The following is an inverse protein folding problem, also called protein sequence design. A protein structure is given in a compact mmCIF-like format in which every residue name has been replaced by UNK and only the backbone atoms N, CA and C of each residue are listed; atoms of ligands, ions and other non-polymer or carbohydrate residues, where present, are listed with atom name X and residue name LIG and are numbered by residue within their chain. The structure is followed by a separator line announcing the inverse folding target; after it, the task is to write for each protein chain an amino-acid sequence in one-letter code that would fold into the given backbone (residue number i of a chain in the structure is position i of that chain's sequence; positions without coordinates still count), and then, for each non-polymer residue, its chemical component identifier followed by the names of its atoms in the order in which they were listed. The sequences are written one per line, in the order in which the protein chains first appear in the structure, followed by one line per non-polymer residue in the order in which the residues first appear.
data_IF_626089460410
#
_entry.id   IF_626089460410
#
_cell.length_a   1.000
_cell.length_b   1.000
_cell.length_c   1.000
_cell.angle_alpha   90.00
_cell.angle_beta   90.00
_cell.angle_gamma   90.00
#
_symmetry.space_group_name_H-M   'P 1'
#
loop_
_entity.id
_entity.type
_entity.pdbx_description
1 polymer ?
#
# COMPACT_ATOMS: atom_id res chain seq x y z
N UNK A 1 4.49 -37.63 -50.32
CA UNK A 1 3.56 -36.51 -50.29
C UNK A 1 2.28 -36.76 -49.57
N UNK A 2 1.97 -36.05 -48.64
CA UNK A 2 0.44 -35.89 -47.81
C UNK A 2 -0.07 -35.05 -48.06
N UNK A 3 -0.97 -34.98 -48.62
CA UNK A 3 -2.02 -34.06 -48.89
C UNK A 3 -3.05 -33.94 -47.82
N UNK A 4 -3.54 -33.77 -47.19
CA UNK A 4 -4.33 -33.84 -45.67
C UNK A 4 -4.01 -32.12 -45.22
N UNK A 5 -5.61 -31.45 -45.84
CA UNK A 5 -5.73 -30.30 -44.83
C UNK A 5 -6.05 -30.24 -43.57
N UNK A 6 -6.28 -31.21 -42.80
CA UNK A 6 -6.63 -31.83 -41.50
C UNK A 6 -5.70 -31.21 -40.37
N UNK A 7 -4.46 -31.72 -40.82
CA UNK A 7 -3.31 -31.40 -40.19
C UNK A 7 -2.74 -30.30 -39.51
N UNK A 8 -2.78 -29.24 -41.06
CA UNK A 8 -2.33 -27.95 -40.29
C UNK A 8 -3.40 -27.18 -39.45
N UNK A 9 -4.82 -27.39 -39.26
CA UNK A 9 -5.67 -27.44 -38.79
C UNK A 9 -5.53 -27.45 -37.49
N UNK A 10 -5.61 -28.42 -37.19
CA UNK A 10 -5.26 -28.93 -35.49
C UNK A 10 -3.99 -28.14 -35.07
N UNK A 11 -2.41 -27.86 -35.76
CA UNK A 11 -1.62 -27.37 -35.32
C UNK A 11 -1.85 -25.58 -34.99
N UNK A 12 -2.69 -25.04 -35.56
CA UNK A 12 -2.71 -23.38 -35.03
C UNK A 12 -3.79 -23.30 -33.86
N UNK A 13 -4.42 -24.50 -33.38
CA UNK A 13 -4.94 -24.11 -32.17
C UNK A 13 -4.51 -24.67 -31.13
N UNK A 14 -3.03 -24.95 -31.01
CA UNK A 14 -1.70 -24.74 -29.86
C UNK A 14 -0.89 -23.71 -29.91
N UNK A 15 -1.40 -22.56 -30.54
CA UNK A 15 -0.50 -21.36 -29.95
C UNK A 15 -1.09 -21.11 -29.10
N UNK A 16 -0.43 -21.56 -27.86
CA UNK A 16 -1.00 -20.34 -26.30
C UNK A 16 -1.04 -19.49 -26.68
N UNK A 17 -1.95 -18.44 -26.19
CA UNK A 17 -1.85 -17.04 -26.11
C UNK A 17 -0.97 -16.45 -26.24
N UNK A 18 -0.07 -15.65 -26.46
CA UNK A 18 1.21 -14.88 -26.06
C UNK A 18 0.54 -13.84 -25.13
N UNK A 19 1.61 -14.21 -24.04
CA UNK A 19 0.86 -12.75 -22.93
C UNK A 19 0.53 -11.50 -23.90
N UNK A 20 1.05 -10.82 -24.84
CA UNK A 20 0.58 -9.85 -25.43
C UNK A 20 -0.21 -9.59 -25.85
N UNK A 21 -1.30 -10.80 -26.19
CA UNK A 21 -2.89 -10.54 -26.63
C UNK A 21 -4.11 -10.79 -25.44
N UNK A 22 -3.55 -11.01 -24.18
CA UNK A 22 -4.04 -10.96 -23.22
C UNK A 22 -4.13 -9.52 -22.31
N UNK A 23 -2.89 -9.15 -22.58
CA UNK A 23 -2.41 -7.73 -21.92
C UNK A 23 -3.17 -6.70 -22.99
N UNK A 24 -3.33 -6.65 -24.09
CA UNK A 24 -4.13 -6.18 -25.14
C UNK A 24 -5.83 -6.09 -24.60
N UNK A 25 -6.28 -7.00 -24.58
CA UNK A 25 -7.85 -6.67 -23.98
C UNK A 25 -8.12 -6.29 -22.40
N UNK A 26 -6.65 -6.35 -21.99
CA UNK A 26 -7.02 -5.77 -20.53
C UNK A 26 -6.20 -4.46 -20.24
N UNK A 27 -6.15 -3.68 -21.44
CA UNK A 27 -5.73 -2.77 -21.01
C UNK A 27 -6.57 -1.75 -20.20
N UNK A 28 -7.57 -1.51 -19.80
CA UNK A 28 -8.09 -0.73 -18.84
C UNK A 28 -7.83 -1.09 -17.48
N UNK A 29 -7.60 -2.50 -17.25
CA UNK A 29 -7.39 -2.51 -15.98
C UNK A 29 -5.66 -2.83 -15.40
N UNK A 30 -5.16 -2.25 -16.49
CA UNK A 30 -3.89 -1.85 -16.53
C UNK A 30 -3.53 -0.62 -16.05
N UNK A 31 -4.86 0.02 -16.96
CA UNK A 31 -4.76 1.88 -16.37
C UNK A 31 -5.25 2.45 -15.26
N UNK A 32 -6.11 1.42 -14.98
CA UNK A 32 -6.73 1.66 -13.37
C UNK A 32 -5.64 0.93 -12.37
N UNK A 33 -4.89 0.36 -12.04
CA UNK A 33 -3.81 -0.05 -11.47
C UNK A 33 -2.45 1.09 -11.70
N UNK A 34 -2.01 1.26 -12.61
CA UNK A 34 -1.40 2.70 -12.96
C UNK A 34 -2.09 3.86 -12.16
N UNK A 35 -3.16 3.94 -12.62
CA UNK A 35 -3.78 5.51 -11.91
C UNK A 35 -3.93 4.76 -10.23
N UNK A 36 -4.04 3.66 -9.96
CA UNK A 36 -4.13 3.66 -8.64
C UNK A 36 -3.03 3.88 -7.88
N UNK A 37 -2.09 3.38 -8.21
CA UNK A 37 -0.05 3.65 -7.69
C UNK A 37 -0.25 5.19 -7.53
N UNK A 38 -0.47 5.56 -8.89
CA UNK A 38 -0.46 7.08 -8.73
C UNK A 38 -0.74 7.92 -8.21
N UNK A 39 -2.29 7.44 -7.55
CA UNK A 39 -3.20 8.18 -6.30
C UNK A 39 -2.31 8.06 -5.03
N UNK A 40 -1.89 6.76 -4.64
CA UNK A 40 -1.13 6.21 -3.34
C UNK A 40 -0.06 6.95 -3.74
N UNK A 41 0.83 7.56 -4.59
CA UNK A 41 1.97 8.15 -4.49
C UNK A 41 1.57 9.55 -4.18
N UNK A 42 0.77 9.97 -4.72
CA UNK A 42 0.28 11.46 -4.88
C UNK A 42 -0.58 11.96 -3.18
N UNK A 43 -0.88 10.49 -2.54
CA UNK A 43 -1.31 10.54 -1.19
C UNK A 43 -0.10 10.81 0.18
N UNK A 44 0.65 9.60 -0.57
CA UNK A 44 2.05 9.75 0.05
C UNK A 44 2.62 11.16 0.51
N UNK A 45 3.11 12.01 -0.86
CA UNK A 45 3.41 12.91 -0.80
C UNK A 45 2.51 14.36 0.12
N UNK A 46 1.18 14.37 0.02
CA UNK A 46 0.18 15.34 0.78
C UNK A 46 0.54 15.07 2.48
N UNK A 47 0.66 16.14 2.71
CA UNK A 47 0.70 16.33 4.09
C UNK A 47 -0.66 16.62 4.97
N UNK A 48 -0.60 15.51 5.80
CA UNK A 48 -2.21 15.34 6.25
C UNK A 48 -2.87 16.33 7.16
N UNK A 49 -4.00 16.26 7.02
CA UNK A 49 -4.86 17.43 7.68
C UNK A 49 -4.59 17.76 9.10
N UNK A 50 -4.27 18.75 9.01
CA UNK A 50 -3.37 19.34 10.67
C UNK A 50 -4.30 19.65 11.19
N UNK A 51 -5.09 19.21 12.30
CA UNK A 51 -5.93 19.47 13.32
C UNK A 51 -5.18 20.06 14.49
N UNK A 52 -5.88 20.91 15.51
CA UNK A 52 -5.47 21.72 16.31
C UNK A 52 -5.54 20.84 17.53
N UNK A 53 -4.18 20.46 18.23
CA UNK A 53 -4.59 19.26 18.96
C UNK A 53 -4.21 20.45 20.65
N UNK A 54 -5.57 20.39 21.47
CA UNK A 54 -5.32 21.04 22.92
C UNK A 54 -5.02 20.31 23.95
N UNK A 55 -4.42 21.22 25.07
CA UNK A 55 -4.26 20.73 26.19
C UNK A 55 -4.67 19.49 26.79
N UNK A 56 -5.60 19.09 26.96
CA UNK A 56 -5.82 17.78 27.68
C UNK A 56 -6.10 16.38 27.08
N UNK A 57 -5.60 16.93 25.38
CA UNK A 57 -5.34 15.66 24.23
C UNK A 57 -4.11 15.48 24.35
N UNK A 58 -3.14 15.90 25.13
CA UNK A 58 -1.72 15.72 25.02
C UNK A 58 -1.60 14.62 25.84
N UNK A 59 -2.19 14.41 27.00
CA UNK A 59 -1.83 13.71 27.70
C UNK A 59 -2.34 12.60 27.03
N UNK A 60 -3.27 12.15 26.51
CA UNK A 60 -3.62 10.73 25.76
C UNK A 60 -2.10 10.91 25.00
N UNK A 61 -1.69 11.22 24.16
CA UNK A 61 -0.52 10.91 23.27
C UNK A 61 0.77 11.25 23.93
N UNK A 62 0.99 11.06 25.20
CA UNK A 62 1.84 10.65 25.83
C UNK A 62 2.69 9.43 26.30
N UNK A 63 2.06 8.94 25.56
CA UNK A 63 2.15 7.03 25.67
C UNK A 63 4.43 6.92 25.21
N UNK A 64 4.81 6.35 26.28
CA UNK A 64 6.28 6.49 26.09
C UNK A 64 6.87 5.73 24.83
N UNK A 65 7.94 6.73 24.50
CA UNK A 65 8.78 6.49 23.16
C UNK A 65 9.63 4.86 23.46
N UNK A 66 8.76 3.75 22.94
CA UNK A 66 9.44 2.92 22.61
C UNK A 66 10.18 2.54 21.89
N UNK A 67 11.41 1.66 21.28
CA UNK A 67 12.35 1.55 19.95
C UNK A 67 11.36 0.65 19.23
N UNK A 68 10.99 0.65 18.34
CA UNK A 68 10.40 0.01 16.99
C UNK A 68 10.87 -1.35 17.24
N UNK A 69 9.79 -2.31 17.50
CA UNK A 69 10.67 -4.18 17.86
C UNK A 69 10.79 -4.12 16.24
N UNK A 70 10.11 -3.59 15.48
CA UNK A 70 10.58 -4.63 13.94
C UNK A 70 10.63 -2.90 13.25
N UNK A 71 12.08 -3.12 12.36
CA UNK A 71 12.09 -2.49 11.36
C UNK A 71 10.95 -1.83 10.48
N UNK A 72 11.10 -0.55 10.44
CA UNK A 72 10.34 0.23 8.98
C UNK A 72 10.65 -0.80 8.16
N UNK A 73 11.92 -0.73 7.71
CA UNK A 73 12.53 -1.79 6.17
C UNK A 73 11.58 -2.72 6.12
N UNK A 74 11.21 -3.86 7.49
CA UNK A 74 10.75 -5.15 7.16
C UNK A 74 9.20 -5.24 6.89
N UNK A 75 8.46 -4.21 7.16
CA UNK A 75 7.10 -3.91 6.40
C UNK A 75 7.11 -4.45 4.39
N UNK A 76 8.15 -3.10 4.12
CA UNK A 76 8.30 -3.33 2.17
C UNK A 76 8.52 -5.09 2.19
N UNK A 77 9.77 -5.46 2.80
CA UNK A 77 10.12 -7.03 2.31
C UNK A 77 8.96 -7.71 2.57
N UNK A 78 8.53 -7.67 3.63
CA UNK A 78 7.00 -8.67 4.07
C UNK A 78 5.79 -8.70 3.22
N UNK A 79 5.89 -7.45 2.76
CA UNK A 79 4.64 -7.10 1.48
C UNK A 79 4.98 -7.12 0.51
N UNK A 80 6.71 -7.43 -0.22
CA UNK A 80 6.78 -7.84 -1.63
C UNK A 80 7.07 -9.18 -1.37
N UNK A 81 7.70 -10.24 -0.36
CA UNK A 81 7.85 -11.71 -0.31
C UNK A 81 6.67 -12.80 -0.06
N UNK A 82 5.69 -11.82 0.70
CA UNK A 82 4.27 -12.64 0.54
C UNK A 82 3.79 -12.98 -0.33
N UNK A 83 3.55 -12.07 -1.65
CA UNK A 83 2.58 -12.43 -2.97
C UNK A 83 3.65 -12.81 -3.92
N UNK A 84 5.36 -12.77 -3.93
CA UNK A 84 5.98 -13.68 -4.31
C UNK A 84 5.66 -15.28 -4.33
N UNK A 85 5.79 -15.25 -2.59
CA UNK A 85 5.68 -17.48 -2.47
C UNK A 85 4.00 -17.30 -3.09
N UNK A 86 2.82 -16.47 -3.05
CA UNK A 86 1.52 -16.84 -3.18
C UNK A 86 1.56 -16.79 -4.99
N UNK A 87 2.62 -16.08 -6.00
CA UNK A 87 2.95 -16.68 -7.40
C UNK A 87 3.45 -17.88 -7.72
N UNK A 88 4.63 -18.28 -6.59
CA UNK A 88 4.93 -19.29 -6.63
C UNK A 88 4.25 -20.79 -6.63
N UNK A 89 3.24 -20.58 -5.39
CA UNK A 89 2.31 -21.62 -5.11
C UNK A 89 1.17 -21.73 -6.05
N UNK A 90 0.82 -20.73 -6.80
CA UNK A 90 0.07 -21.34 -7.71
C UNK A 90 0.41 -21.18 -8.77
N UNK A 91 1.19 -21.00 -9.43
CA UNK A 91 2.18 -21.60 -10.98
C UNK A 91 2.50 -22.76 -10.59
N UNK A 92 2.83 -23.32 -9.14
CA UNK A 92 2.93 -24.80 -9.13
C UNK A 92 1.53 -25.77 -9.62
N UNK A 93 0.62 -25.24 -8.85
CA UNK A 93 -0.38 -25.51 -8.65
C UNK A 93 -1.57 -26.22 -9.97
N UNK A 94 -1.33 -24.86 -11.22
CA UNK A 94 -2.34 -24.43 -11.80
C UNK A 94 -1.93 -24.67 -13.51
N UNK A 95 -0.45 -24.66 -13.47
CA UNK A 95 0.03 -24.95 -14.68
C UNK A 95 -0.66 -24.12 -16.14
N UNK A 96 -1.49 -23.10 -15.56
CA UNK A 96 -2.20 -22.68 -16.70
C UNK A 96 -2.02 -21.02 -16.47
N UNK A 97 -1.09 -20.46 -17.48
CA UNK A 97 -0.73 -19.06 -17.93
C UNK A 97 -1.98 -18.09 -17.32
N UNK A 98 -3.33 -18.57 -17.31
CA UNK A 98 -4.57 -17.56 -17.48
C UNK A 98 -4.99 -17.25 -16.59
N UNK A 99 -5.23 -18.43 -15.22
CA UNK A 99 -5.82 -18.26 -14.43
C UNK A 99 -5.24 -17.76 -13.50
N UNK A 100 -3.58 -17.80 -13.40
CA UNK A 100 -2.25 -17.21 -13.04
C UNK A 100 -2.67 -15.83 -13.36
N UNK A 101 -2.95 -15.20 -14.22
CA UNK A 101 -2.84 -13.77 -14.84
C UNK A 101 -3.68 -12.79 -13.88
N UNK A 102 -4.71 -13.21 -13.83
CA UNK A 102 -6.40 -12.95 -13.27
C UNK A 102 -6.37 -12.90 -11.65
N UNK A 103 -5.98 -14.15 -11.23
CA UNK A 103 -5.49 -13.93 -9.35
C UNK A 103 -4.67 -12.99 -9.26
N UNK A 104 -3.34 -12.74 -10.38
CA UNK A 104 -2.30 -11.91 -9.47
C UNK A 104 -2.68 -10.22 -10.00
N UNK A 105 -3.70 -10.30 -10.87
CA UNK A 105 -4.72 -8.44 -11.47
C UNK A 105 -5.18 -8.63 -10.06
N UNK A 106 -6.30 -9.76 -9.57
CA UNK A 106 -6.75 -9.42 -8.41
C UNK A 106 -6.43 -8.97 -7.08
N UNK A 107 -5.83 -9.54 -6.52
CA UNK A 107 -4.53 -9.46 -5.69
C UNK A 107 -4.06 -8.01 -5.53
N UNK A 108 -3.33 -7.72 -6.57
CA UNK A 108 -2.27 -6.08 -6.80
C UNK A 108 -3.53 -5.07 -6.75
N UNK A 109 -4.76 -5.45 -7.10
CA UNK A 109 -5.64 -4.41 -7.28
C UNK A 109 -6.29 -4.45 -5.95
N UNK A 110 -6.45 -5.44 -4.75
CA UNK A 110 -7.01 -5.25 -3.40
C UNK A 110 -5.96 -4.98 -2.56
N UNK A 111 -4.45 -5.21 -2.90
CA UNK A 111 -3.19 -4.58 -1.89
C UNK A 111 -3.66 -2.54 -2.32
N UNK A 112 -3.88 -2.41 -3.66
CA UNK A 112 -3.57 -1.18 -3.88
C UNK A 112 -4.83 -0.16 -3.60
N UNK A 113 -6.15 -0.81 -3.69
CA UNK A 113 -7.21 -0.29 -3.36
C UNK A 113 -7.23 -0.07 -1.61
N UNK A 114 -6.68 -1.08 -0.83
CA UNK A 114 -6.61 -1.41 0.66
C UNK A 114 -5.86 -0.10 0.90
N UNK A 115 -4.37 0.09 0.02
CA UNK A 115 -3.68 0.98 0.68
C UNK A 115 -4.01 2.78 0.15
N UNK A 116 -4.61 2.84 -0.82
CA UNK A 116 -5.45 4.23 -1.31
C UNK A 116 -6.27 4.49 -0.12
N UNK A 117 -6.96 3.52 0.28
CA UNK A 117 -8.23 4.01 1.14
C UNK A 117 -7.63 3.95 2.16
N UNK A 118 -6.19 3.36 3.07
CA UNK A 118 -5.73 3.68 4.18
C UNK A 118 -5.36 4.66 4.02
N UNK A 119 -4.29 5.30 3.11
CA UNK A 119 -3.39 6.79 3.40
C UNK A 119 -4.51 7.92 3.28
N UNK A 120 -5.89 7.77 2.22
CA UNK A 120 -6.63 8.50 1.87
C UNK A 120 -7.50 9.01 3.79
N UNK A 121 -7.85 7.41 4.62
CA UNK A 121 -8.64 8.19 5.50
C UNK A 121 -7.91 8.41 6.66
N UNK A 122 -6.07 8.20 6.93
CA UNK A 122 -4.82 8.92 7.36
C UNK A 122 -4.96 10.53 7.38
N UNK A 123 -5.03 10.86 5.81
CA UNK A 123 -4.94 12.31 5.83
C UNK A 123 -6.21 13.04 5.96
N UNK A 124 -6.88 12.47 5.97
CA UNK A 124 -8.41 13.09 6.11
C UNK A 124 -8.59 13.21 7.67
N UNK A 125 -7.87 11.97 7.89
CA UNK A 125 -8.43 11.99 10.00
C UNK A 125 -7.57 12.79 10.68
N UNK A 126 -6.23 12.60 10.34
CA UNK A 126 -4.96 13.79 10.48
C UNK A 126 -4.11 13.07 12.11
N UNK A 127 -5.47 12.30 12.91
CA UNK A 127 -4.54 11.53 14.07
C UNK A 127 -3.23 11.84 14.19
N UNK A 128 -3.15 12.49 15.35
CA UNK A 128 -1.75 12.85 15.64
C UNK A 128 -1.15 10.55 16.27
N UNK A 129 -0.23 10.21 15.81
CA UNK A 129 0.55 9.28 16.83
C UNK A 129 0.55 9.28 18.02
N UNK A 130 -0.15 8.40 18.97
CA UNK A 130 -0.21 7.80 20.59
C UNK A 130 1.62 8.54 21.39
N UNK A 131 2.65 8.75 20.35
CA UNK A 131 3.91 8.52 21.10
C UNK A 131 4.63 10.59 20.66
N UNK A 132 3.31 11.07 19.82
CA UNK A 132 3.24 12.49 19.51
C UNK A 132 4.40 13.46 20.50
N UNK A 133 4.04 13.29 21.77
CA UNK A 133 4.69 14.45 22.85
C UNK A 133 6.06 14.39 22.90
N UNK A 134 6.23 12.49 22.96
CA UNK A 134 7.50 12.96 23.20
C UNK A 134 8.82 12.95 22.12
N UNK A 135 8.20 12.82 20.68
CA UNK A 135 8.74 13.63 19.68
C UNK A 135 8.96 14.54 19.25
N UNK A 136 7.52 15.63 20.07
CA UNK A 136 7.92 17.11 19.38
C UNK A 136 8.22 17.71 20.97
N UNK A 137 8.49 17.20 21.84
CA UNK A 137 8.75 17.92 23.28
C UNK A 137 9.81 17.03 24.26
N UNK A 138 10.99 16.72 24.10
CA UNK A 138 11.82 15.75 24.37
C UNK A 138 12.08 16.77 25.87
N UNK A 139 11.74 18.12 26.21
CA UNK A 139 11.94 18.42 27.30
C UNK A 139 10.85 18.49 28.32
N UNK A 140 9.53 18.10 28.11
CA UNK A 140 8.32 17.28 29.01
C UNK A 140 7.79 18.39 28.71
N UNK A 141 8.00 19.82 28.08
CA UNK A 141 7.28 21.12 28.18
C UNK A 141 6.08 21.34 27.23
N UNK A 142 5.38 21.02 26.94
CA UNK A 142 3.93 21.17 26.26
C UNK A 142 3.91 23.15 25.68
N UNK A 143 3.95 23.64 25.23
CA UNK A 143 4.14 24.96 25.14
C UNK A 143 2.60 25.99 25.88
N UNK A 144 1.38 24.70 26.21
CA UNK A 144 0.86 25.25 26.91
C UNK A 144 0.89 25.60 28.57
N UNK A 145 1.93 25.11 28.93
CA UNK A 145 3.07 25.32 30.20
C UNK A 145 3.58 26.54 30.32
N UNK A 146 3.56 27.02 29.37
CA UNK A 146 4.13 28.79 29.12
C UNK A 146 3.09 29.92 29.36
N UNK A 147 2.23 29.52 29.25
CA UNK A 147 0.59 30.69 29.51
C UNK A 147 0.42 30.17 31.21
N UNK A 148 0.70 29.03 31.32
CA UNK A 148 0.29 28.97 33.26
C UNK A 148 1.38 29.45 33.59
N UNK A 149 2.68 29.88 33.54
CA UNK A 149 3.42 31.08 34.12
C UNK A 149 3.12 31.93 34.05
N UNK A 150 2.33 32.62 34.86
CA UNK A 150 2.23 34.22 34.63
C UNK A 150 3.43 34.47 34.82
N UNK A 151 3.78 35.96 34.24
CA UNK A 151 4.96 36.11 34.02
C UNK A 151 5.46 36.79 35.48
N UNK A 152 6.32 35.79 36.39
CA UNK A 152 6.50 36.54 37.55
C UNK A 152 7.14 38.24 37.49
N UNK A 153 6.09 38.54 38.26
CA UNK A 153 6.56 39.97 38.30
C UNK A 153 8.18 40.42 38.69
N UNK A 154 8.80 40.75 38.06
CA UNK A 154 10.31 41.62 38.59
C UNK A 154 11.00 42.42 37.26
#
# INVERSE_FOLDING_TARGET
MPSSPYVAVVATSCASPSVLNVARKHVWDWAALLLLVAVEVLLNIIEPFHRFVGAGMLTDLSYPLKNNTVPIWTVPIYAVIGPIIIFTVVFIRKRNAYDLHHAILGILFSVLITGVLTDAIKDAVGRPRPNFFWRCFPDGKAVTSRLESPPSLN
#
